data_IF_688135996170
#
_entry.id   IF_688135996170
#
_cell.length_a   1.000
_cell.length_b   1.000
_cell.length_c   1.000
_cell.angle_alpha   90.00
_cell.angle_beta   90.00
_cell.angle_gamma   90.00
#
_symmetry.space_group_name_H-M   'P 1'
#
loop_
_entity.id
_entity.type
_entity.pdbx_description
1 polymer ?
#
# COMPACT_ATOMS: atom_id res chain seq x y z
N UNK A 1 28.67 -17.33 -29.94
CA UNK A 1 29.18 -17.18 -28.71
C UNK A 1 30.10 -16.14 -28.36
N UNK A 2 29.59 -15.11 -28.21
CA UNK A 2 29.95 -13.86 -27.09
C UNK A 2 29.54 -12.94 -26.13
N UNK A 3 28.09 -13.45 -25.68
CA UNK A 3 27.75 -12.83 -24.50
C UNK A 3 27.47 -13.34 -23.35
N UNK A 4 27.93 -14.75 -22.96
CA UNK A 4 28.55 -15.23 -21.76
C UNK A 4 29.99 -15.02 -21.25
N UNK A 5 30.86 -14.87 -22.25
CA UNK A 5 32.67 -15.07 -21.63
C UNK A 5 32.54 -13.52 -20.65
N UNK A 6 32.01 -12.32 -21.05
CA UNK A 6 32.62 -11.28 -20.22
C UNK A 6 31.49 -11.05 -19.10
N UNK A 7 30.44 -11.87 -19.19
CA UNK A 7 29.88 -12.18 -17.80
C UNK A 7 30.34 -12.72 -16.70
N UNK A 8 31.14 -14.33 -17.06
CA UNK A 8 31.74 -14.68 -16.22
C UNK A 8 33.04 -14.29 -15.43
N UNK A 9 33.47 -13.32 -16.29
CA UNK A 9 34.92 -12.49 -15.84
C UNK A 9 34.58 -11.42 -15.07
N UNK A 10 33.98 -11.05 -14.88
CA UNK A 10 33.40 -9.73 -14.09
C UNK A 10 32.53 -9.90 -12.57
N UNK A 11 32.50 -11.50 -12.61
CA UNK A 11 31.87 -11.50 -11.24
C UNK A 11 32.99 -11.73 -10.07
N UNK A 12 34.17 -11.75 -9.95
CA UNK A 12 35.51 -12.10 -9.27
C UNK A 12 35.68 -11.05 -8.08
N UNK A 13 34.99 -9.69 -8.70
CA UNK A 13 35.73 -8.60 -7.62
C UNK A 13 34.24 -7.85 -7.62
N UNK A 14 33.59 -8.09 -6.42
CA UNK A 14 33.26 -6.73 -5.10
C UNK A 14 32.11 -8.11 -4.30
N UNK A 15 32.78 -8.56 -3.48
CA UNK A 15 32.34 -9.59 -2.63
C UNK A 15 31.95 -9.21 -0.94
N UNK A 16 31.83 -8.32 -0.44
CA UNK A 16 31.74 -7.61 0.67
C UNK A 16 30.90 -6.48 1.37
N UNK A 17 30.07 -5.58 0.18
CA UNK A 17 29.15 -5.05 1.09
C UNK A 17 27.31 -4.65 0.71
N UNK A 18 27.02 -5.70 0.19
CA UNK A 18 25.91 -5.53 -0.67
C UNK A 18 24.36 -6.43 -0.37
N UNK A 19 24.73 -7.07 0.66
CA UNK A 19 23.57 -8.09 1.19
C UNK A 19 22.54 -7.38 1.70
N UNK A 20 22.84 -6.48 2.64
CA UNK A 20 21.34 -6.37 3.43
C UNK A 20 20.78 -4.78 2.92
N UNK A 21 21.44 -4.25 1.99
CA UNK A 21 20.46 -3.40 1.14
C UNK A 21 19.84 -4.02 -0.17
N UNK A 22 19.39 -5.19 -0.19
CA UNK A 22 18.79 -5.49 -1.22
C UNK A 22 17.95 -6.58 -0.56
N UNK A 23 18.21 -6.93 0.34
CA UNK A 23 16.27 -7.75 1.43
C UNK A 23 15.33 -6.26 1.55
N UNK A 24 15.83 -5.48 2.34
CA UNK A 24 15.06 -3.98 2.65
C UNK A 24 14.09 -3.91 1.33
N UNK A 25 14.85 -3.77 -0.16
CA UNK A 25 13.75 -3.16 -1.42
C UNK A 25 12.78 -4.54 -1.74
N UNK A 26 13.33 -5.77 -1.48
CA UNK A 26 12.41 -6.85 -1.45
C UNK A 26 11.27 -7.23 -0.45
N UNK A 27 11.82 -6.66 0.76
CA UNK A 27 10.53 -6.73 1.92
C UNK A 27 9.30 -5.39 1.62
N UNK A 28 10.01 -4.53 0.92
CA UNK A 28 9.24 -2.74 0.40
C UNK A 28 8.34 -3.18 -0.55
N UNK A 29 9.27 -4.16 -1.85
CA UNK A 29 7.61 -4.29 -2.47
C UNK A 29 6.75 -5.75 -2.15
N UNK A 30 6.79 -6.68 -1.07
CA UNK A 30 5.96 -7.24 -0.72
C UNK A 30 4.82 -6.46 -0.18
N UNK A 31 5.37 -5.76 0.69
CA UNK A 31 4.10 -4.54 1.79
C UNK A 31 3.92 -3.30 0.01
N UNK A 32 4.29 -3.25 -0.22
CA UNK A 32 2.99 -2.06 -1.42
C UNK A 32 2.49 -3.67 -2.26
N UNK A 33 2.98 -4.53 -2.90
CA UNK A 33 1.67 -5.60 -3.04
C UNK A 33 0.68 -6.16 -2.59
N UNK A 34 1.27 -5.92 -1.04
CA UNK A 34 -0.04 -6.46 -0.23
C UNK A 34 -1.09 -5.45 0.24
N UNK A 35 -0.23 -4.05 0.19
CA UNK A 35 -1.03 -3.06 0.14
C UNK A 35 -2.22 -2.68 -0.79
N UNK A 36 -1.49 -2.84 -2.04
CA UNK A 36 -2.66 -2.80 -2.99
C UNK A 36 -3.54 -3.82 -2.90
N UNK A 37 -3.44 -5.19 -3.28
CA UNK A 37 -4.28 -6.45 -2.96
C UNK A 37 -5.42 -5.52 -1.71
N UNK A 38 -4.35 -5.70 -0.69
CA UNK A 38 -6.04 -5.16 0.52
C UNK A 38 -6.66 -3.50 0.16
N UNK A 39 -6.05 -2.99 -0.53
CA UNK A 39 -7.14 -1.57 -1.25
C UNK A 39 -7.75 -1.79 -2.47
N UNK A 40 -7.61 -2.96 -3.23
CA UNK A 40 -8.90 -3.79 -4.22
C UNK A 40 -9.84 -4.35 -3.51
N UNK A 41 -9.38 -5.27 -2.44
CA UNK A 41 -10.32 -6.06 -1.23
C UNK A 41 -11.45 -5.11 -0.98
N UNK A 42 -10.78 -3.80 -0.34
CA UNK A 42 -11.54 -2.79 0.69
C UNK A 42 -12.81 -2.21 -0.57
N UNK A 43 -12.18 -1.94 -1.79
CA UNK A 43 -13.32 -1.44 -2.85
C UNK A 43 -14.56 -2.83 -3.34
N UNK A 44 -13.70 -3.84 -3.32
CA UNK A 44 -14.75 -5.02 -3.59
C UNK A 44 -15.81 -5.30 -2.84
N UNK A 45 -15.74 -4.84 -1.06
CA UNK A 45 -16.09 -4.97 0.00
C UNK A 45 -17.19 -3.79 -0.58
N UNK A 46 -17.28 -2.18 -0.60
CA UNK A 46 -17.67 -1.02 -0.75
C UNK A 46 -18.63 -1.76 -1.92
N UNK A 47 -18.15 -2.37 -3.44
CA UNK A 47 -18.95 -2.47 -4.50
C UNK A 47 -20.17 -3.95 -3.59
N UNK A 48 -19.75 -4.25 -2.98
CA UNK A 48 -20.63 -5.73 -2.68
C UNK A 48 -21.99 -5.18 -1.59
N UNK A 49 -21.28 -4.21 -0.55
CA UNK A 49 -22.30 -3.38 0.31
C UNK A 49 -23.29 -2.95 -0.68
N UNK A 50 -23.06 -1.72 -2.16
CA UNK A 50 -23.67 -0.95 -2.46
C UNK A 50 -23.99 -2.08 -2.93
N UNK A 51 -24.53 -3.05 -4.04
CA UNK A 51 -25.02 -3.98 -4.49
C UNK A 51 -26.12 -4.65 -3.47
N UNK A 52 -25.56 -4.64 -2.25
CA UNK A 52 -26.45 -5.62 -1.36
C UNK A 52 -27.83 -4.42 -0.80
N UNK A 53 -27.35 -3.26 -0.84
CA UNK A 53 -28.08 -2.21 -0.79
C UNK A 53 -29.27 -2.10 -1.40
N UNK A 54 -29.17 -2.15 -2.75
CA UNK A 54 -29.73 -2.06 -4.01
C UNK A 54 -30.49 -2.70 -3.89
N UNK A 55 -30.44 -3.99 -4.05
CA UNK A 55 -31.15 -5.65 -4.27
C UNK A 55 -32.09 -5.72 -3.56
N UNK A 56 -31.38 -5.27 -2.07
CA UNK A 56 -32.78 -5.47 -1.07
C UNK A 56 -33.20 -4.22 -0.60
N UNK A 57 -33.15 -3.23 -1.89
CA UNK A 57 -34.19 -2.34 -1.29
C UNK A 57 -33.89 -1.74 0.63
N UNK A 58 -32.87 -1.86 0.86
CA UNK A 58 -32.64 -1.51 2.29
C UNK A 58 -32.92 0.11 2.62
N UNK A 59 -33.92 0.19 3.16
CA UNK A 59 -34.22 1.89 3.90
C UNK A 59 -33.49 1.91 5.26
N UNK A 60 -33.09 1.17 6.02
CA UNK A 60 -32.23 0.72 7.22
C UNK A 60 -31.28 0.07 7.32
N UNK A 61 -30.20 0.59 7.28
CA UNK A 61 -29.21 -0.05 7.79
C UNK A 61 -28.78 -0.94 8.38
N UNK A 62 -29.73 -0.40 9.62
CA UNK A 62 -29.27 -0.94 11.25
C UNK A 62 -30.24 -2.05 11.54
N UNK A 63 -31.22 -2.39 10.81
CA UNK A 63 -31.80 -3.71 10.49
C UNK A 63 -31.00 -4.93 9.65
N UNK A 64 -30.19 -4.64 9.22
CA UNK A 64 -29.49 -5.78 8.19
C UNK A 64 -28.39 -6.18 8.89
N UNK A 65 -28.28 -7.78 10.03
CA UNK A 65 -26.89 -7.92 10.44
C UNK A 65 -25.78 -8.36 9.60
N UNK A 66 -26.26 -8.94 8.20
CA UNK A 66 -25.29 -9.16 7.33
C UNK A 66 -24.73 -7.77 6.71
N UNK A 67 -25.30 -6.51 6.80
CA UNK A 67 -24.88 -5.41 6.38
C UNK A 67 -23.90 -4.90 7.74
N UNK A 68 -23.88 -4.86 8.55
CA UNK A 68 -23.23 -4.92 9.96
C UNK A 68 -22.02 -5.89 9.76
N UNK A 69 -21.93 -7.07 9.42
CA UNK A 69 -20.79 -7.82 9.40
C UNK A 69 -20.02 -7.21 8.00
N UNK A 70 -20.45 -6.78 6.64
CA UNK A 70 -19.99 -6.16 5.95
C UNK A 70 -18.68 -4.50 6.62
N UNK A 71 -19.83 -3.89 7.24
CA UNK A 71 -19.13 -2.98 7.61
C UNK A 71 -18.02 -3.21 8.94
N UNK A 72 -17.97 -4.26 9.62
CA UNK A 72 -17.04 -4.65 10.47
C UNK A 72 -15.90 -5.28 9.44
N UNK A 73 -16.12 -6.10 8.19
CA UNK A 73 -15.01 -6.62 7.63
C UNK A 73 -13.80 -5.26 6.92
N UNK A 74 -14.76 -4.55 6.59
CA UNK A 74 -14.76 -3.07 5.83
C UNK A 74 -13.29 -2.20 6.51
N UNK A 75 -14.01 -2.20 8.50
CA UNK A 75 -13.39 -1.78 9.27
C UNK A 75 -12.17 -2.48 9.45
N UNK A 76 -11.85 -3.84 9.59
CA UNK A 76 -11.10 -4.74 9.71
C UNK A 76 -10.15 -4.71 8.67
N UNK A 77 -10.96 -4.30 7.17
CA UNK A 77 -9.73 -4.27 6.64
C UNK A 77 -8.54 -2.41 6.59
N UNK A 78 -9.48 -1.70 6.54
CA UNK A 78 -8.77 -0.45 6.54
C UNK A 78 -7.89 -0.48 7.69
N UNK A 79 -8.04 -1.20 8.95
CA UNK A 79 -6.98 -1.37 10.12
C UNK A 79 -5.65 -2.03 9.46
N UNK A 80 -5.78 -3.24 8.75
CA UNK A 80 -4.72 -3.91 7.60
C UNK A 80 -4.11 -2.92 6.63
N UNK A 81 -4.72 -2.02 6.34
CA UNK A 81 -4.38 -1.24 5.32
C UNK A 81 -3.13 0.15 5.82
N UNK A 82 -3.35 0.56 6.78
CA UNK A 82 -3.19 1.19 8.15
C UNK A 82 -1.63 0.75 8.56
N UNK A 83 -1.44 -0.97 8.97
CA UNK A 83 -0.71 -1.75 10.13
C UNK A 83 0.34 -1.23 8.47
N UNK A 84 0.17 -1.68 7.46
CA UNK A 84 1.08 -2.00 6.53
C UNK A 84 1.82 -0.82 5.99
N UNK A 85 1.01 0.03 5.87
CA UNK A 85 1.52 1.82 5.82
C UNK A 85 2.05 2.25 6.73
N UNK A 86 2.18 1.77 8.42
CA UNK A 86 2.81 2.18 9.04
C UNK A 86 4.45 1.42 9.21
N UNK A 87 4.27 0.12 8.60
CA UNK A 87 5.66 -0.75 8.54
C UNK A 87 6.13 0.14 7.07
N UNK A 88 5.89 0.57 5.85
CA UNK A 88 6.08 0.97 5.11
C UNK A 88 7.30 2.13 5.53
N UNK A 89 6.58 3.01 6.12
CA UNK A 89 6.85 4.14 6.61
C UNK A 89 8.18 3.62 7.74
N UNK A 90 7.96 3.03 8.50
CA UNK A 90 9.06 2.83 9.78
C UNK A 90 10.39 1.93 8.46
N UNK A 91 10.34 1.35 7.52
CA UNK A 91 11.45 0.91 6.36
C UNK A 91 11.76 1.91 5.77
N UNK A 92 11.26 2.83 4.79
CA UNK A 92 11.47 3.96 4.56
C UNK A 92 12.25 5.05 5.35
N UNK A 93 13.33 5.11 5.59
CA UNK A 93 13.99 6.55 6.05
C UNK A 93 13.70 7.43 5.34
N UNK A 94 13.75 7.73 3.91
CA UNK A 94 13.04 8.87 2.75
C UNK A 94 11.63 8.54 2.71
N UNK A 95 10.71 9.87 2.83
CA UNK A 95 9.10 9.72 2.89
C UNK A 95 9.33 9.61 1.43
N UNK A 96 7.97 8.92 0.51
CA UNK A 96 7.70 8.88 -0.58
C UNK A 96 6.49 9.18 -0.92
N UNK A 97 5.99 9.86 -2.61
CA UNK A 97 4.97 10.12 -2.49
C UNK A 97 3.86 8.69 -2.75
N UNK A 98 2.57 8.63 -1.98
CA UNK A 98 1.72 7.56 -1.71
C UNK A 98 1.36 7.51 -3.66
N UNK A 99 1.57 8.27 -4.07
CA UNK A 99 0.91 8.07 -5.44
C UNK A 99 1.82 8.09 -6.49
N UNK A 100 2.42 8.83 -6.49
CA UNK A 100 3.51 8.87 -7.98
C UNK A 100 5.03 8.00 -7.58
N UNK A 101 5.19 8.05 -5.63
CA UNK A 101 6.71 7.00 -5.52
C UNK A 101 8.30 8.27 -5.79
N UNK A 102 7.65 9.38 -6.24
CA UNK A 102 9.03 10.15 -5.92
C UNK A 102 9.27 10.02 -4.39
N UNK A 103 10.70 10.69 -4.04
CA UNK A 103 11.17 10.78 -2.73
C UNK A 103 10.61 12.28 -2.47
N UNK A 104 10.22 12.34 -1.21
CA UNK A 104 9.46 13.91 -0.70
C UNK A 104 9.87 14.10 0.31
N UNK A 105 9.56 15.37 1.20
CA UNK A 105 9.63 15.30 3.10
C UNK A 105 8.85 14.43 3.56
N UNK A 106 9.20 14.01 4.89
CA UNK A 106 8.20 13.12 5.84
C UNK A 106 7.43 14.70 6.17
N UNK A 107 7.03 16.17 5.74
CA UNK A 107 6.46 16.95 6.29
C UNK A 107 5.58 17.45 4.92
N UNK A 108 5.80 16.71 3.85
CA UNK A 108 4.94 16.85 2.91
C UNK A 108 3.51 17.17 2.72
N UNK A 109 2.59 18.18 2.78
CA UNK A 109 1.15 17.80 2.76
C UNK A 109 0.95 16.85 1.11
N UNK A 110 1.31 17.71 0.45
CA UNK A 110 1.01 17.40 -1.32
C UNK A 110 2.46 17.31 -1.63
N UNK A 111 2.27 16.02 -2.40
CA UNK A 111 3.34 15.77 -3.61
C UNK A 111 4.32 16.73 -4.71
N UNK A 112 5.32 17.30 -4.17
CA UNK A 112 5.81 18.84 -5.42
C UNK A 112 5.41 17.96 -6.67
N UNK A 113 5.76 17.01 -7.23
CA UNK A 113 6.03 16.49 -7.86
C UNK A 113 4.75 15.67 -9.14
N UNK A 114 3.32 15.50 -8.57
CA UNK A 114 2.31 15.41 -8.86
C UNK A 114 1.19 15.61 -8.66
N UNK A 115 1.15 16.32 -6.91
CA UNK A 115 0.39 17.43 -6.78
C UNK A 115 -0.74 16.50 -5.70
N UNK A 116 -0.03 15.17 -5.61
CA UNK A 116 -1.38 14.70 -4.69
C UNK A 116 -1.01 14.39 -3.17
N UNK A 117 -2.31 14.49 -2.47
CA UNK A 117 -2.46 14.89 -1.00
C UNK A 117 -1.77 13.34 -0.49
N UNK A 118 -0.80 13.60 1.05
CA UNK A 118 -0.50 12.50 1.56
C UNK A 118 -1.12 12.08 2.25
N UNK A 119 -1.67 10.66 2.39
CA UNK A 119 -3.10 10.39 3.47
C UNK A 119 -2.05 10.82 4.91
N UNK A 120 -1.13 10.58 5.27
CA UNK A 120 -0.76 9.99 6.02
C UNK A 120 -0.23 11.36 7.06
N UNK A 121 -0.62 12.90 6.33
CA UNK A 121 -0.70 13.88 6.94
C UNK A 121 -1.52 14.81 7.08
N UNK A 122 -2.60 14.35 6.02
CA UNK A 122 -4.34 15.01 6.36
C UNK A 122 -5.29 14.10 7.34
N UNK A 123 -5.27 15.26 8.48
CA UNK A 123 -5.89 14.92 9.67
C UNK A 123 -7.61 14.92 9.01
N UNK A 124 -8.40 13.80 8.76
CA UNK A 124 -9.76 13.86 8.39
C UNK A 124 -10.57 13.43 9.16
N UNK A 125 -10.02 14.15 10.59
CA UNK A 125 -11.45 14.88 11.68
C UNK A 125 -11.59 16.04 11.01
N UNK A 126 -12.86 15.76 10.52
CA UNK A 126 -14.11 17.18 10.36
C UNK A 126 -14.96 16.32 11.20
#
# INVERSE_FOLDING_TARGET
MAFWDDFQKNMNKTANASIKTTSKWIEIGKLNVALNAAKLDLNDLYERIGEYVYQNKIVDVKQSDELQELFHEVSQQKMKIREIQAQLNQMRSKYHCEQCGAEIDANTKYCPYCSAPQSNQIDWRI
#
